data_IF_458370755389
#
_entry.id   IF_458370755389
#
_cell.length_a   1.000
_cell.length_b   1.000
_cell.length_c   1.000
_cell.angle_alpha   90.00
_cell.angle_beta   90.00
_cell.angle_gamma   90.00
#
_symmetry.space_group_name_H-M   'P 1'
#
loop_
_entity.id
_entity.type
_entity.pdbx_description
1 polymer ?
#
# COMPACT_ATOMS: atom_id res chain seq x y z
N UNK A 1 1.37 -6.75 11.58
CA UNK A 1 1.85 -8.21 11.59
C UNK A 1 0.71 -8.82 11.80
N UNK A 2 -0.11 -8.57 12.87
CA UNK A 2 -1.19 -9.30 13.77
C UNK A 2 -1.87 -9.82 12.58
N UNK A 3 -2.46 -9.45 11.30
CA UNK A 3 -3.31 -9.76 10.43
C UNK A 3 -2.47 -11.14 9.45
N UNK A 4 -1.68 -11.26 9.64
CA UNK A 4 -0.71 -12.45 8.54
C UNK A 4 -0.60 -13.31 9.74
N UNK A 5 -0.13 -13.01 11.02
CA UNK A 5 -0.31 -13.94 12.35
C UNK A 5 -1.79 -14.72 12.36
N UNK A 6 -2.62 -13.79 12.35
CA UNK A 6 -4.17 -14.62 12.33
C UNK A 6 -3.85 -15.54 11.10
N UNK A 7 -3.83 -14.82 9.93
CA UNK A 7 -3.88 -15.75 8.66
C UNK A 7 -3.05 -17.06 8.80
N UNK A 8 -2.44 -16.77 9.09
CA UNK A 8 -1.10 -18.07 9.40
C UNK A 8 -1.69 -19.10 10.37
N UNK A 9 -2.52 -18.42 11.38
CA UNK A 9 -3.12 -19.38 12.49
C UNK A 9 -4.14 -19.81 12.17
N UNK A 10 -5.31 -19.22 11.98
CA UNK A 10 -6.66 -19.41 11.76
C UNK A 10 -6.89 -19.64 10.21
N UNK A 11 -6.40 -18.81 9.02
CA UNK A 11 -7.00 -19.05 7.63
C UNK A 11 -6.26 -19.71 6.65
N UNK A 12 -4.80 -20.10 6.92
CA UNK A 12 -4.03 -20.75 6.10
C UNK A 12 -4.42 -22.04 5.89
N UNK A 13 -4.67 -22.45 7.37
CA UNK A 13 -4.40 -24.09 7.25
C UNK A 13 -6.10 -24.67 6.52
N UNK A 14 -6.77 -24.03 6.64
CA UNK A 14 -8.09 -24.25 6.14
C UNK A 14 -8.06 -24.50 5.04
N UNK A 15 -7.44 -23.37 3.99
CA UNK A 15 -6.73 -23.49 2.56
C UNK A 15 -5.86 -24.30 2.11
N UNK A 16 -4.91 -24.57 2.73
CA UNK A 16 -3.94 -25.26 2.53
C UNK A 16 -4.62 -26.77 2.80
N UNK A 17 -5.50 -27.15 3.45
CA UNK A 17 -5.93 -28.15 3.34
C UNK A 17 -7.06 -28.90 2.69
N UNK A 18 -7.13 -27.83 1.34
CA UNK A 18 -7.64 -28.32 0.38
C UNK A 18 -6.86 -27.86 -1.20
N UNK A 19 -5.39 -27.84 -0.98
CA UNK A 19 -4.88 -28.38 -1.89
C UNK A 19 -3.74 -29.24 -1.79
N UNK A 20 -2.49 -29.67 -2.29
CA UNK A 20 -1.63 -30.59 -2.69
C UNK A 20 -0.90 -30.35 -1.46
N UNK A 21 -0.73 -29.46 -0.46
CA UNK A 21 0.55 -28.90 0.16
C UNK A 21 1.24 -27.68 -0.32
N UNK A 22 1.28 -26.18 -0.47
CA UNK A 22 1.97 -25.42 -0.89
C UNK A 22 2.81 -24.60 -0.02
N UNK A 23 4.00 -24.21 -0.46
CA UNK A 23 5.10 -23.37 0.27
C UNK A 23 4.74 -21.78 0.10
N UNK A 24 3.60 -21.68 -0.62
CA UNK A 24 3.60 -19.77 -0.69
C UNK A 24 2.65 -19.70 0.53
N UNK A 25 3.11 -18.23 0.79
CA UNK A 25 2.33 -17.79 1.99
C UNK A 25 0.94 -17.67 1.93
N UNK A 26 0.30 -16.92 0.83
CA UNK A 26 -0.84 -16.61 0.65
C UNK A 26 -1.36 -17.95 -0.77
N UNK A 27 -2.44 -18.66 -0.16
CA UNK A 27 -3.18 -19.21 -1.36
C UNK A 27 -4.94 -18.84 -1.55
N UNK A 28 -5.14 -19.11 -2.59
CA UNK A 28 -6.25 -19.04 -2.97
C UNK A 28 -7.46 -19.99 -2.16
N UNK A 29 -8.75 -19.79 -2.79
CA UNK A 29 -9.82 -20.64 -1.98
C UNK A 29 -9.76 -22.21 -2.78
N UNK A 30 -8.68 -22.63 -3.65
CA UNK A 30 -8.68 -23.77 -3.59
C UNK A 30 -7.14 -24.29 -3.08
N UNK A 31 -6.78 -23.85 -2.23
CA UNK A 31 -5.33 -23.66 -1.63
C UNK A 31 -4.27 -24.05 -2.45
N UNK A 32 -3.98 -23.57 -3.93
CA UNK A 32 -3.29 -22.99 -4.64
C UNK A 32 -2.61 -21.54 -4.49
N UNK A 33 -1.87 -21.67 -5.25
CA UNK A 33 -0.87 -20.28 -5.00
C UNK A 33 -2.02 -18.80 -5.34
N UNK A 34 -1.93 -17.91 -4.67
CA UNK A 34 -2.65 -16.74 -5.12
C UNK A 34 -2.01 -16.32 -6.19
N UNK A 35 -2.92 -16.13 -7.16
CA UNK A 35 -2.61 -15.37 -8.68
C UNK A 35 -2.99 -13.72 -8.80
N UNK A 36 -1.77 -13.13 -9.65
CA UNK A 36 -2.18 -11.69 -9.35
C UNK A 36 -3.89 -11.60 -9.88
N UNK A 37 -4.35 -12.18 -10.70
CA UNK A 37 -5.98 -11.95 -11.09
C UNK A 37 -6.72 -12.21 -9.79
N UNK A 38 -6.69 -13.26 -9.08
CA UNK A 38 -7.03 -13.48 -7.82
C UNK A 38 -7.38 -12.63 -6.91
N UNK A 39 -5.63 -11.79 -6.61
CA UNK A 39 -5.66 -10.89 -5.49
C UNK A 39 -6.49 -9.72 -6.14
N UNK A 40 -6.45 -9.73 -7.36
CA UNK A 40 -7.28 -8.44 -8.29
C UNK A 40 -8.50 -7.78 -7.74
N UNK A 41 -9.30 -9.42 -7.99
CA UNK A 41 -10.50 -9.64 -7.59
C UNK A 41 -11.00 -9.52 -6.20
N UNK A 42 -9.95 -10.49 -5.28
CA UNK A 42 -10.73 -10.13 -3.72
C UNK A 42 -10.27 -8.89 -3.80
N UNK A 43 -9.94 -7.55 -3.49
CA UNK A 43 -9.89 -6.69 -3.67
C UNK A 43 -10.16 -5.78 -4.52
N UNK A 44 -11.29 -6.03 -5.84
CA UNK A 44 -12.53 -5.11 -5.78
C UNK A 44 -13.33 -6.41 -4.84
N UNK A 45 -13.63 -7.16 -5.43
CA UNK A 45 -14.76 -7.82 -4.04
C UNK A 45 -15.11 -6.97 -2.79
N UNK A 46 -13.86 -6.93 -2.06
CA UNK A 46 -13.31 -6.25 -0.59
C UNK A 46 -14.00 -4.56 -0.78
N UNK A 47 -13.66 -3.78 -1.92
CA UNK A 47 -14.05 -2.72 -2.19
C UNK A 47 -15.51 -2.56 -2.32
N UNK A 48 -16.33 -3.12 -2.60
CA UNK A 48 -17.97 -3.36 -2.95
C UNK A 48 -18.20 -3.59 -2.11
N UNK A 49 -18.06 -4.54 -1.28
CA UNK A 49 -18.29 -4.76 0.07
C UNK A 49 -17.91 -3.87 1.54
N UNK A 50 -17.18 -2.71 1.36
CA UNK A 50 -16.81 -1.75 1.99
C UNK A 50 -17.44 -0.65 1.29
N UNK A 51 -18.00 -0.49 0.43
CA UNK A 51 -19.38 0.57 -0.33
C UNK A 51 -18.34 1.70 -0.76
N UNK A 52 -16.97 1.42 -1.45
CA UNK A 52 -16.28 2.11 -1.82
C UNK A 52 -16.46 2.69 -3.40
N UNK A 53 -16.99 4.05 -3.36
CA UNK A 53 -17.50 4.29 -4.93
C UNK A 53 -16.32 4.15 -5.94
N UNK A 54 -15.39 4.40 -5.65
CA UNK A 54 -14.10 5.04 -6.44
C UNK A 54 -13.55 3.78 -6.63
N UNK A 55 -12.65 3.46 -8.16
CA UNK A 55 -12.33 2.67 -8.54
C UNK A 55 -11.11 1.96 -7.52
N UNK A 56 -11.09 0.39 -6.81
CA UNK A 56 -9.81 0.06 -6.34
C UNK A 56 -9.23 -0.79 -7.09
N UNK A 57 -7.81 -0.99 -6.48
CA UNK A 57 -7.12 -1.63 -7.13
C UNK A 57 -5.63 -2.11 -6.50
N UNK A 58 -4.76 -2.88 -6.94
CA UNK A 58 -3.50 -2.93 -6.31
C UNK A 58 -2.80 -1.72 -6.25
N UNK A 59 -2.91 -0.73 -7.72
CA UNK A 59 -2.10 0.49 -8.07
C UNK A 59 -2.66 1.30 -6.96
N UNK A 60 -4.01 1.51 -6.42
CA UNK A 60 -4.51 2.71 -5.75
C UNK A 60 -4.08 2.37 -4.48
N UNK A 61 -4.04 1.42 -3.78
CA UNK A 61 -4.22 0.73 -2.56
C UNK A 61 -2.25 0.99 -2.14
N UNK A 62 -1.30 0.76 -3.38
CA UNK A 62 -0.21 1.39 -3.40
C UNK A 62 0.19 2.51 -3.35
N UNK A 63 -0.48 3.38 -4.03
CA UNK A 63 -0.95 4.67 -4.20
C UNK A 63 -0.96 5.26 -2.38
N UNK A 64 -2.19 4.99 -2.24
CA UNK A 64 -2.55 5.38 -1.25
C UNK A 64 -1.98 5.13 0.02
N UNK A 65 -0.79 3.79 0.22
CA UNK A 65 -0.14 3.96 1.18
C UNK A 65 1.07 4.77 1.06
N UNK A 66 1.64 5.18 0.04
CA UNK A 66 2.50 6.34 -0.29
C UNK A 66 2.38 7.45 -0.11
N UNK A 67 0.80 7.74 -0.35
CA UNK A 67 0.80 9.73 0.06
C UNK A 67 0.31 9.55 1.61
N UNK A 68 -0.21 8.46 2.29
CA UNK A 68 -0.67 8.24 3.62
C UNK A 68 1.24 8.66 4.77
N UNK A 69 1.76 7.90 4.01
CA UNK A 69 3.39 8.16 4.91
C UNK A 69 3.79 9.23 4.60
N UNK A 70 3.64 9.64 3.33
CA UNK A 70 4.12 11.33 3.42
C UNK A 70 3.27 12.25 3.68
N UNK A 71 2.27 12.32 4.03
CA UNK A 71 1.09 12.65 4.55
C UNK A 71 2.04 13.23 6.42
N UNK A 72 1.89 11.91 6.53
CA UNK A 72 2.70 11.89 7.88
C UNK A 72 4.13 12.36 7.79
N UNK A 73 4.66 12.66 7.24
CA UNK A 73 6.00 13.44 6.95
C UNK A 73 7.74 12.46 7.17
N UNK A 74 6.96 11.16 6.28
CA UNK A 74 8.09 10.19 5.61
C UNK A 74 8.95 10.86 4.66
N UNK A 75 10.15 10.48 4.49
CA UNK A 75 10.84 10.90 3.63
C UNK A 75 10.62 10.32 2.47
N UNK A 76 10.69 10.36 1.35
CA UNK A 76 10.44 10.31 -0.12
C UNK A 76 11.54 9.00 -0.65
N UNK A 77 12.70 8.84 0.36
CA UNK A 77 13.85 7.93 0.14
C UNK A 77 13.07 6.47 1.29
N UNK A 78 12.30 7.46 2.24
CA UNK A 78 11.73 6.42 3.14
C UNK A 78 10.63 4.94 2.33
N UNK A 79 9.58 6.19 2.01
CA UNK A 79 8.65 5.15 1.33
C UNK A 79 9.17 4.89 0.06
N UNK A 80 10.36 5.53 -0.50
CA UNK A 80 11.24 4.28 -1.70
C UNK A 80 11.47 3.28 -1.40
N UNK A 81 12.02 2.70 -0.11
CA UNK A 81 13.04 1.89 0.21
C UNK A 81 11.39 0.56 0.81
N UNK A 82 10.47 0.98 1.47
CA UNK A 82 9.22 -0.03 1.80
C UNK A 82 8.46 -0.23 0.51
N UNK A 83 8.33 -0.03 -0.36
CA UNK A 83 7.64 -0.16 -1.64
C UNK A 83 8.58 -0.66 -2.63
N UNK A 84 9.80 -1.16 -2.40
CA UNK A 84 11.12 -1.24 -3.50
C UNK A 84 10.76 -0.42 -4.56
N UNK A 85 11.95 -0.81 -5.09
CA UNK A 85 12.38 -0.26 -6.53
C UNK A 85 11.43 -0.11 -7.50
N UNK A 86 10.67 -1.16 -7.44
CA UNK A 86 9.80 -1.73 -8.62
C UNK A 86 8.76 -0.60 -8.77
N UNK A 87 8.41 0.25 -7.99
CA UNK A 87 7.49 1.28 -8.03
C UNK A 87 7.70 2.73 -8.29
N UNK A 88 8.87 2.84 -8.47
CA UNK A 88 9.51 4.45 -8.87
C UNK A 88 8.26 5.05 -10.45
N UNK A 89 6.78 4.64 -9.81
CA UNK A 89 5.89 5.34 -11.26
C UNK A 89 4.49 4.76 -10.11
N UNK A 90 4.63 6.75 -9.80
CA UNK A 90 4.28 7.61 -10.53
C UNK A 90 5.71 8.80 -10.02
N UNK A 91 6.69 8.92 -10.68
CA UNK A 91 7.67 10.06 -9.73
C UNK A 91 7.13 11.67 -10.22
N UNK A 92 5.90 11.93 -10.51
CA UNK A 92 5.34 13.15 -10.78
C UNK A 92 4.38 13.43 -9.39
N UNK A 93 3.72 12.68 -8.81
CA UNK A 93 2.62 13.15 -7.59
C UNK A 93 4.00 13.16 -6.63
N UNK A 94 4.71 12.81 -6.35
CA UNK A 94 5.78 12.83 -4.98
C UNK A 94 6.46 13.94 -5.44
N UNK A 95 6.80 14.71 -5.90
CA UNK A 95 6.92 16.16 -6.23
C UNK A 95 6.07 17.19 -5.48
N UNK A 96 4.79 17.08 -5.92
CA UNK A 96 3.85 18.15 -5.98
C UNK A 96 3.81 18.21 -4.16
N UNK A 97 3.57 17.44 -3.21
CA UNK A 97 3.63 16.43 -1.74
C UNK A 97 4.86 17.37 -1.33
N UNK A 98 6.44 17.20 -2.16
CA UNK A 98 7.29 17.50 -1.59
C UNK A 98 7.43 19.13 -1.28
N UNK A 99 6.43 20.21 -2.40
CA UNK A 99 6.52 21.67 -2.56
C UNK A 99 5.71 21.97 -1.28
N UNK A 100 4.67 21.32 -1.19
CA UNK A 100 3.61 21.56 0.16
C UNK A 100 4.27 22.03 1.42
N UNK A 101 5.23 20.90 1.23
CA UNK A 101 6.11 20.42 2.69
C UNK A 101 7.15 21.14 2.85
N UNK A 102 7.97 21.75 1.46
CA UNK A 102 9.20 22.10 1.41
C UNK A 102 8.16 23.55 1.71
N UNK A 103 7.12 24.14 0.99
CA UNK A 103 7.05 25.26 1.67
C UNK A 103 6.33 25.56 3.01
N UNK A 104 6.20 24.73 3.73
CA UNK A 104 5.49 25.03 5.44
C UNK A 104 6.74 25.46 6.14
N UNK A 105 8.15 24.11 5.79
CA UNK A 105 9.29 24.36 6.52
C UNK A 105 9.82 25.11 6.03
N UNK A 106 9.91 25.87 4.61
CA UNK A 106 10.60 27.05 4.64
C UNK A 106 9.84 28.44 5.59
N UNK A 107 8.66 28.63 5.51
CA UNK A 107 7.74 29.17 5.85
C UNK A 107 8.00 29.78 7.53
N UNK A 108 8.20 28.40 8.20
CA UNK A 108 8.76 27.95 9.73
C UNK A 108 10.29 28.05 10.14
N UNK A 109 10.99 27.75 9.00
CA UNK A 109 12.55 27.92 9.33
C UNK A 109 13.22 29.11 8.82
N UNK A 110 12.76 29.07 7.65
CA UNK A 110 13.45 30.42 7.30
C UNK A 110 13.51 32.46 7.52
N UNK A 111 14.44 32.37 7.88
CA UNK A 111 14.71 34.12 8.52
C UNK A 111 13.66 34.64 7.92
N UNK A 112 13.98 34.82 6.37
CA UNK A 112 12.97 35.39 5.89
C UNK A 112 11.40 35.65 4.89
N UNK A 113 10.74 34.57 5.56
CA UNK A 113 9.97 34.24 5.61
C UNK A 113 8.74 35.06 6.28
N UNK A 114 9.41 35.52 7.62
CA UNK A 114 8.75 36.33 8.70
C UNK A 114 8.58 37.69 8.35
N UNK A 115 9.13 37.69 7.24
CA UNK A 115 9.06 39.66 6.92
C UNK A 115 8.62 39.54 5.61
N UNK A 116 7.06 39.52 5.69
CA UNK A 116 6.07 40.40 4.11
C UNK A 116 4.60 40.12 5.17
#
# INVERSE_FOLDING_TARGET
IESIENYLRNGRPELAARGEGDHHLFLNKRGRPLSRQSAWEVIKDLAERAEIESEVSPHTLRHSFATHLLERGASIRDVQELLGHASVVTTQIYTKVSISTLREIHATTHPRAQRQ
#
